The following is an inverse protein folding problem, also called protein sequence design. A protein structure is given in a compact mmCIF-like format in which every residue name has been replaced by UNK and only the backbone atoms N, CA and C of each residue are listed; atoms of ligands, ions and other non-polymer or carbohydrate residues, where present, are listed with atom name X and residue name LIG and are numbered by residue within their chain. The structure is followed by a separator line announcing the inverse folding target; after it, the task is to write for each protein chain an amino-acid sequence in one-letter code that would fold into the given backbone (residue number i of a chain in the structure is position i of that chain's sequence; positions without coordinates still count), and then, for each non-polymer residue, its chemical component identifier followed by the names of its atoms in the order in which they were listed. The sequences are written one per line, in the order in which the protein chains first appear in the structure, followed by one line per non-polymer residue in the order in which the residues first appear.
data_IF_801848909291
#
_entry.id   IF_801848909291
#
_cell.length_a   1.000
_cell.length_b   1.000
_cell.length_c   1.000
_cell.angle_alpha   90.00
_cell.angle_beta   90.00
_cell.angle_gamma   90.00
#
_symmetry.space_group_name_H-M   'P 1'
#
loop_
_entity.id
_entity.type
_entity.pdbx_description
1 polymer ?
#
# COMPACT_ATOMS: atom_id res chain seq x y z
N UNK A 1 33.27 23.14 0.98
CA UNK A 1 32.03 23.18 0.91
C UNK A 1 31.31 22.02 1.84
N UNK A 2 30.64 22.66 2.89
CA UNK A 2 29.77 22.14 3.94
C UNK A 2 28.52 22.17 2.95
N UNK A 3 27.49 20.98 2.98
CA UNK A 3 26.11 21.03 2.67
C UNK A 3 25.40 20.64 3.64
N UNK A 4 24.74 21.83 4.58
CA UNK A 4 23.76 21.89 5.34
C UNK A 4 22.68 20.80 4.72
N UNK A 5 22.55 19.34 5.39
CA UNK A 5 21.47 18.47 5.22
C UNK A 5 20.20 19.51 5.66
N UNK A 6 19.48 19.91 5.05
CA UNK A 6 18.35 19.92 5.23
C UNK A 6 17.38 18.96 4.30
N UNK A 7 16.67 18.58 5.45
CA UNK A 7 15.77 17.48 5.16
C UNK A 7 14.27 18.21 5.64
N UNK A 8 12.82 17.71 5.20
CA UNK A 8 11.71 18.20 5.20
C UNK A 8 11.58 16.84 6.10
N UNK A 9 10.79 17.70 7.26
CA UNK A 9 10.12 16.03 8.07
C UNK A 9 8.59 15.72 7.19
N UNK A 10 8.44 15.01 6.70
CA UNK A 10 7.46 14.37 5.95
C UNK A 10 6.54 13.82 6.62
N UNK A 11 5.38 14.10 6.38
CA UNK A 11 3.92 13.71 6.45
C UNK A 11 3.66 12.36 6.15
N UNK A 12 3.20 11.51 7.05
CA UNK A 12 2.56 10.18 6.82
C UNK A 12 2.52 9.95 5.43
N UNK A 13 3.16 8.92 4.67
CA UNK A 13 2.56 8.65 3.24
C UNK A 13 3.46 9.60 2.19
N UNK A 14 4.49 10.42 2.09
CA UNK A 14 5.10 11.07 2.27
C UNK A 14 6.28 10.86 2.13
N UNK A 15 7.25 10.65 0.79
CA UNK A 15 8.78 11.20 0.86
C UNK A 15 9.73 12.33 -0.20
N UNK A 16 11.10 11.68 -0.20
CA UNK A 16 12.11 13.03 -0.75
C UNK A 16 12.68 14.10 0.10
N UNK A 17 13.42 15.23 -0.65
CA UNK A 17 13.63 15.46 0.39
C UNK A 17 13.11 17.01 0.81
N UNK A 18 12.24 16.93 -0.24
CA UNK A 18 11.27 18.41 0.47
C UNK A 18 9.51 17.40 0.72
N UNK A 19 9.79 16.04 0.57
CA UNK A 19 8.22 15.42 0.74
C UNK A 19 7.14 15.57 -0.65
N UNK A 20 7.86 15.16 -1.37
CA UNK A 20 7.19 15.40 -3.04
C UNK A 20 6.59 13.90 -3.88
N UNK A 21 7.30 13.13 -3.02
CA UNK A 21 7.37 11.86 -3.73
C UNK A 21 5.69 11.21 -2.66
N UNK A 22 4.97 10.71 -2.89
CA UNK A 22 4.02 9.54 -2.71
C UNK A 22 4.82 8.35 -2.42
N UNK A 23 4.88 8.04 -1.34
CA UNK A 23 4.77 6.58 -1.09
C UNK A 23 3.70 5.18 -1.75
N UNK A 24 4.66 4.80 -2.60
CA UNK A 24 3.85 3.44 -3.17
C UNK A 24 3.59 2.46 -2.00
N UNK A 25 2.76 2.43 -1.70
CA UNK A 25 2.31 1.17 -0.36
C UNK A 25 1.89 0.00 -1.13
N UNK A 26 1.23 0.10 -2.27
CA UNK A 26 1.26 -0.78 -3.54
C UNK A 26 3.08 -1.82 -3.70
N UNK A 27 3.93 -1.03 -3.85
CA UNK A 27 5.22 -1.36 -4.36
C UNK A 27 5.57 -2.34 -3.57
N UNK A 28 5.51 -3.26 -2.27
CA UNK A 28 5.29 -4.35 -1.99
C UNK A 28 4.83 -5.52 -1.79
N UNK A 29 3.67 -5.39 -2.99
CA UNK A 29 2.68 -6.01 -3.27
C UNK A 29 1.87 -6.98 -2.10
N UNK A 30 1.42 -5.97 -1.37
CA UNK A 30 0.57 -6.76 0.07
C UNK A 30 -0.55 -7.84 -0.53
N UNK A 31 -0.85 -7.37 -1.56
CA UNK A 31 -2.74 -8.07 -1.61
C UNK A 31 -2.34 -9.92 -2.26
N UNK A 32 -2.76 -10.59 -1.45
CA UNK A 32 -2.11 -12.14 -1.68
C UNK A 32 -3.10 -12.53 -2.77
N UNK A 33 -3.24 -13.96 -3.23
CA UNK A 33 -4.26 -14.66 -4.02
C UNK A 33 -5.03 -14.47 -4.80
N UNK A 34 -4.23 -13.26 -5.68
CA UNK A 34 -4.65 -12.74 -7.05
C UNK A 34 -5.85 -11.32 -7.21
N UNK A 35 -5.72 -10.86 -5.68
CA UNK A 35 -5.77 -9.80 -5.14
C UNK A 35 -5.57 -7.66 -5.69
N UNK A 36 -6.37 -7.25 -6.25
CA UNK A 36 -5.70 -5.70 -7.16
C UNK A 36 -5.08 -5.20 -5.47
N UNK A 37 -4.66 -4.19 -6.30
CA UNK A 37 -3.86 -3.28 -5.11
C UNK A 37 -4.30 -2.19 -4.79
N UNK A 38 -4.26 -1.07 -4.69
CA UNK A 38 -4.64 0.40 -4.97
C UNK A 38 -3.94 0.81 -4.19
N UNK A 39 -3.26 2.14 -4.63
CA UNK A 39 -2.26 2.74 -3.39
C UNK A 39 -3.40 3.80 -2.98
N UNK A 40 -3.24 4.08 -1.97
CA UNK A 40 -3.78 5.53 -1.55
C UNK A 40 -2.69 6.56 -0.18
N UNK A 41 -2.87 7.54 -0.12
CA UNK A 41 -1.90 8.54 0.53
C UNK A 41 -2.11 7.40 2.25
N UNK A 42 -0.78 7.08 2.55
CA UNK A 42 -0.53 6.62 3.53
C UNK A 42 -0.98 5.14 3.62
N UNK A 43 -1.29 4.76 2.92
CA UNK A 43 -2.09 3.43 2.86
C UNK A 43 -2.34 2.47 1.72
N UNK A 44 -3.24 1.10 1.59
CA UNK A 44 -3.55 0.67 0.64
C UNK A 44 -4.92 -0.03 0.69
N UNK A 45 -5.46 -0.43 -0.21
CA UNK A 45 -6.73 -0.79 -0.34
C UNK A 45 -6.77 -2.08 -1.42
N UNK A 46 -7.07 -3.24 -1.21
CA UNK A 46 -6.71 -4.56 -1.59
C UNK A 46 -8.14 -4.95 -2.19
N UNK A 47 -8.54 -5.09 -3.86
CA UNK A 47 -9.56 -5.23 -3.67
C UNK A 47 -9.73 -7.30 -4.26
N UNK A 48 -10.00 -8.06 -3.29
CA UNK A 48 -9.95 -9.61 -3.51
C UNK A 48 -11.06 -10.31 -4.48
N UNK A 49 -10.39 -11.44 -5.22
CA UNK A 49 -11.23 -12.01 -5.93
C UNK A 49 -12.19 -12.77 -5.39
N UNK A 50 -13.42 -13.03 -6.23
CA UNK A 50 -14.30 -13.63 -5.41
C UNK A 50 -14.40 -14.69 -4.25
N UNK A 51 -13.49 -15.39 -4.65
CA UNK A 51 -13.01 -16.71 -3.19
C UNK A 51 -12.21 -16.50 -1.98
N UNK A 52 -12.23 -14.95 -1.73
CA UNK A 52 -10.77 -14.63 -0.59
C UNK A 52 -11.47 -12.71 -0.72
N UNK A 53 -10.83 -12.78 0.61
CA UNK A 53 -11.66 -11.86 1.93
C UNK A 53 -10.36 -11.47 3.50
N UNK A 54 -10.28 -10.78 3.75
CA UNK A 54 -9.21 -9.72 4.54
C UNK A 54 -8.60 -8.77 3.98
N UNK A 55 -8.06 -7.67 4.74
CA UNK A 55 -7.25 -6.89 4.49
C UNK A 55 -6.00 -6.83 3.38
N UNK A 56 -5.85 -8.10 3.22
CA UNK A 56 -4.89 -8.57 2.41
C UNK A 56 -5.48 -9.85 1.32
N UNK A 57 -6.52 -10.32 1.38
CA UNK A 57 -6.97 -11.05 0.47
C UNK A 57 -6.72 -12.42 1.51
N UNK A 58 -6.16 -12.77 2.27
CA UNK A 58 -5.38 -13.79 3.07
C UNK A 58 -6.06 -14.38 3.32
N UNK A 59 -7.86 -14.41 3.36
CA UNK A 59 -8.68 -15.30 4.04
C UNK A 59 -9.35 -15.99 2.89
N UNK A 60 -9.28 -17.31 2.85
CA UNK A 60 -10.35 -17.94 1.44
C UNK A 60 -11.91 -17.89 2.66
N UNK A 61 -12.54 -17.13 1.51
CA UNK A 61 -14.21 -16.94 1.89
C UNK A 61 -14.67 -18.92 1.39
N UNK A 62 -14.99 -19.57 2.28
CA UNK A 62 -15.08 -20.99 1.93
C UNK A 62 -16.82 -20.30 2.20
N UNK A 63 -17.40 -20.38 0.35
CA UNK A 63 -18.88 -20.26 0.24
C UNK A 63 -19.51 -20.04 -0.78
N UNK A 64 -18.98 -20.48 -2.52
CA UNK A 64 -19.43 -20.56 -3.43
C UNK A 64 -19.91 -21.49 -3.93
N UNK A 65 -20.14 -22.15 -3.08
CA UNK A 65 -21.15 -23.24 -3.94
C UNK A 65 -22.13 -23.26 -2.46
N UNK A 66 -22.99 -22.61 -3.05
CA UNK A 66 -25.03 -22.83 -2.75
C UNK A 66 -25.68 -22.83 -3.62
#
# INVERSE_FOLDING_TARGET
MGATLYRCLCQQGYTGQTCETDINECGSSPCQNGGSCTDRLNGYVCRCTEAYTGSNCEVQQQGIDM
#
